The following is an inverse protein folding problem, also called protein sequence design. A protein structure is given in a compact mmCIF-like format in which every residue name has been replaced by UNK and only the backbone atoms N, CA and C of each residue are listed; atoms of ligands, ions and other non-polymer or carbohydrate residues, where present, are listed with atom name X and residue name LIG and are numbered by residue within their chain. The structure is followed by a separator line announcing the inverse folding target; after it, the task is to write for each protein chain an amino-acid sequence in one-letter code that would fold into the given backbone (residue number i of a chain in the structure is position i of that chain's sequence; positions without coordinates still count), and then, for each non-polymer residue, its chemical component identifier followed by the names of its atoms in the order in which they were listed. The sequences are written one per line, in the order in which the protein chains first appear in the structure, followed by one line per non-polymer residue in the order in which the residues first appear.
data_IF_297788514248
#
_entry.id   IF_297788514248
#
_cell.length_a   1.000
_cell.length_b   1.000
_cell.length_c   1.000
_cell.angle_alpha   90.00
_cell.angle_beta   90.00
_cell.angle_gamma   90.00
#
_symmetry.space_group_name_H-M   'P 1'
#
loop_
_entity.id
_entity.type
_entity.pdbx_description
1 polymer ?
#
# COMPACT_ATOMS: atom_id res chain seq x y z
N UNK A 1 87.15 71.47 12.19
CA UNK A 1 86.10 71.09 12.43
C UNK A 1 85.63 70.46 11.34
N UNK A 2 84.84 69.08 11.47
CA UNK A 2 83.76 68.27 10.60
C UNK A 2 82.84 68.58 10.30
N UNK A 3 82.38 69.13 8.89
CA UNK A 3 81.37 69.18 8.30
C UNK A 3 80.35 67.63 8.48
N UNK A 4 79.97 67.25 9.75
CA UNK A 4 78.83 66.24 9.28
C UNK A 4 77.36 67.01 9.46
N UNK A 5 76.95 66.50 8.00
CA UNK A 5 75.93 66.48 6.62
C UNK A 5 74.46 65.45 7.84
N UNK A 6 73.66 66.24 7.87
CA UNK A 6 72.53 65.21 8.93
C UNK A 6 72.13 64.59 7.79
N UNK A 7 72.24 63.07 8.07
CA UNK A 7 71.49 61.90 7.96
C UNK A 7 70.11 62.05 7.44
N UNK A 8 69.44 61.89 6.17
CA UNK A 8 68.01 61.91 5.67
C UNK A 8 67.73 60.38 6.48
N UNK A 9 67.02 60.14 6.89
CA UNK A 9 66.32 58.72 7.41
C UNK A 9 65.22 58.23 6.47
N UNK A 10 65.30 57.72 5.67
CA UNK A 10 64.57 57.49 4.21
C UNK A 10 63.95 56.04 4.39
N UNK A 11 62.52 56.15 5.59
CA UNK A 11 61.75 55.16 5.75
C UNK A 11 61.19 54.34 4.32
N UNK A 12 61.45 53.04 4.56
CA UNK A 12 60.51 52.21 3.11
C UNK A 12 59.94 52.31 2.78
N UNK A 13 59.30 53.31 2.12
CA UNK A 13 57.08 53.24 1.43
C UNK A 13 57.12 51.57 2.16
N UNK A 14 56.24 51.52 3.05
CA UNK A 14 55.25 50.23 2.82
C UNK A 14 54.98 49.45 1.87
N UNK A 15 55.77 48.82 1.08
CA UNK A 15 54.79 47.73 -0.17
C UNK A 15 54.15 47.34 -0.23
N UNK A 16 53.02 47.80 -0.78
CA UNK A 16 51.39 47.08 -0.66
C UNK A 16 51.29 45.61 -0.53
N UNK A 17 50.82 44.83 0.27
CA UNK A 17 50.58 43.73 0.17
C UNK A 17 50.38 43.23 -0.98
N UNK A 18 49.71 43.93 -1.89
CA UNK A 18 49.41 43.20 -3.16
C UNK A 18 50.85 42.78 -4.22
N UNK A 19 51.87 43.71 -4.07
CA UNK A 19 53.14 43.46 -5.10
C UNK A 19 54.28 41.97 -4.30
N UNK A 20 53.60 41.37 -2.76
CA UNK A 20 54.33 40.08 -2.65
C UNK A 20 53.29 38.91 -2.42
N UNK A 21 52.56 39.55 -3.52
CA UNK A 21 51.12 38.13 -3.48
C UNK A 21 51.91 37.74 -4.57
N UNK A 22 52.90 36.45 -4.72
CA UNK A 22 53.37 35.99 -5.92
C UNK A 22 51.63 35.53 -6.93
N UNK A 23 52.36 35.25 -7.89
CA UNK A 23 51.40 34.65 -9.34
C UNK A 23 51.07 33.15 -8.59
N UNK A 24 52.22 32.71 -8.24
CA UNK A 24 52.05 31.21 -7.36
C UNK A 24 50.86 31.07 -6.65
N UNK A 25 50.25 32.21 -6.00
CA UNK A 25 49.04 31.85 -5.06
C UNK A 25 47.34 31.67 -5.86
N UNK A 26 48.09 32.15 -6.90
CA UNK A 26 46.68 32.04 -7.55
C UNK A 26 46.16 30.61 -8.15
N UNK A 27 47.16 29.74 -8.24
CA UNK A 27 46.75 28.54 -8.44
C UNK A 27 45.99 27.87 -7.52
N UNK A 28 46.38 28.15 -5.82
CA UNK A 28 45.81 27.18 -4.71
C UNK A 28 44.35 27.84 -4.91
N UNK A 29 43.96 29.36 -4.73
CA UNK A 29 42.79 30.21 -4.80
C UNK A 29 41.92 29.94 -5.70
N UNK A 30 42.30 29.63 -6.75
CA UNK A 30 41.23 29.58 -8.01
C UNK A 30 40.89 27.51 -7.74
N UNK A 31 41.93 26.88 -7.30
CA UNK A 31 41.67 25.33 -6.85
C UNK A 31 40.39 25.17 -5.22
N UNK A 32 40.62 26.48 -4.25
CA UNK A 32 39.67 26.13 -3.34
C UNK A 32 38.37 26.84 -3.80
N UNK A 33 38.42 28.07 -5.07
CA UNK A 33 37.15 28.01 -5.81
C UNK A 33 36.34 27.31 -6.20
N UNK A 34 37.32 26.57 -7.34
CA UNK A 34 36.71 25.31 -8.07
C UNK A 34 35.74 24.21 -6.81
N UNK A 35 36.56 23.82 -5.93
CA UNK A 35 36.35 22.81 -4.86
C UNK A 35 35.14 23.33 -3.93
N UNK A 36 35.22 24.88 -3.60
CA UNK A 36 33.80 25.41 -3.00
C UNK A 36 32.28 25.41 -4.26
N UNK A 37 32.69 25.88 -5.53
CA UNK A 37 31.70 25.54 -6.39
C UNK A 37 31.38 24.59 -6.85
N UNK A 38 32.04 23.35 -6.88
CA UNK A 38 31.73 21.82 -6.63
C UNK A 38 30.90 21.30 -5.40
N UNK A 39 31.04 22.24 -4.41
CA UNK A 39 30.34 21.73 -3.05
C UNK A 39 29.20 22.33 -3.27
N UNK A 40 29.12 23.41 -3.91
CA UNK A 40 27.89 24.22 -3.40
C UNK A 40 26.99 23.32 -4.85
N UNK A 41 27.17 23.58 -5.80
CA UNK A 41 26.15 22.25 -6.70
C UNK A 41 26.35 21.30 -6.28
N UNK A 42 26.64 20.18 -5.92
CA UNK A 42 26.39 19.00 -4.96
C UNK A 42 25.72 19.03 -3.94
N UNK A 43 25.46 20.24 -3.16
CA UNK A 43 24.52 20.92 -1.90
C UNK A 43 23.59 20.93 -2.76
N UNK A 44 22.95 22.11 -3.80
CA UNK A 44 22.10 22.20 -3.91
C UNK A 44 21.22 20.81 -5.44
N UNK A 45 22.15 20.72 -5.51
CA UNK A 45 21.53 19.12 -6.50
C UNK A 45 20.70 17.67 -5.75
N UNK A 46 20.94 17.69 -4.34
CA UNK A 46 20.83 16.79 -3.33
C UNK A 46 19.46 17.00 -3.19
N UNK A 47 18.43 16.40 -3.07
CA UNK A 47 17.25 16.22 -2.39
C UNK A 47 17.29 16.27 -1.03
N UNK A 48 15.74 16.75 -0.02
CA UNK A 48 15.80 16.81 0.99
C UNK A 48 16.14 15.33 2.61
N UNK A 49 16.08 15.09 2.88
CA UNK A 49 16.54 13.55 3.69
C UNK A 49 15.05 13.84 4.57
N UNK A 50 14.70 12.90 4.14
CA UNK A 50 13.00 13.10 5.56
C UNK A 50 13.26 11.75 6.31
N UNK A 51 12.57 11.98 7.98
CA UNK A 51 13.41 10.34 8.87
C UNK A 51 11.43 9.63 8.84
N UNK A 52 11.61 8.31 8.64
CA UNK A 52 10.46 7.85 8.58
C UNK A 52 10.90 6.67 9.68
N UNK A 53 9.70 6.97 11.22
CA UNK A 53 9.92 6.41 12.18
C UNK A 53 8.60 4.86 12.00
N UNK A 54 9.38 3.66 12.21
CA UNK A 54 9.24 2.31 11.79
C UNK A 54 8.70 1.61 13.53
N UNK A 55 7.83 0.75 13.66
CA UNK A 55 8.26 -0.19 14.66
C UNK A 55 9.05 -1.28 14.36
N UNK A 56 9.35 -1.94 13.14
CA UNK A 56 10.30 -2.59 12.89
C UNK A 56 11.15 -2.21 11.61
N UNK A 57 12.35 -2.47 11.23
CA UNK A 57 13.63 -2.20 9.81
C UNK A 57 14.00 -3.50 9.58
N UNK A 58 13.55 -4.50 10.17
CA UNK A 58 14.12 -5.71 9.57
C UNK A 58 14.91 -5.61 8.04
N UNK A 59 15.81 -6.17 7.75
CA UNK A 59 16.39 -6.32 6.36
C UNK A 59 16.65 -4.94 5.62
N UNK A 60 16.46 -3.44 6.10
CA UNK A 60 16.58 -2.28 5.78
C UNK A 60 18.05 -2.08 6.02
N UNK A 61 18.80 -1.85 4.90
CA UNK A 61 20.33 -1.37 4.60
C UNK A 61 20.43 0.06 4.46
N UNK A 62 22.14 0.44 4.81
CA UNK A 62 22.33 2.29 4.67
C UNK A 62 23.03 2.13 3.39
N UNK A 63 22.26 2.69 2.63
CA UNK A 63 23.38 3.39 1.11
C UNK A 63 22.84 1.67 0.59
N UNK A 64 21.44 0.91 0.65
CA UNK A 64 21.67 -0.20 -0.68
C UNK A 64 20.10 -0.28 -0.50
N UNK A 65 19.03 -0.16 0.96
CA UNK A 65 17.66 0.10 0.48
C UNK A 65 17.29 1.53 -0.26
N UNK A 66 16.45 0.93 -1.31
CA UNK A 66 15.83 2.16 -1.79
C UNK A 66 14.45 2.40 -1.86
N UNK A 67 14.06 3.50 -1.68
CA UNK A 67 12.58 4.31 -1.94
C UNK A 67 12.10 4.43 -2.83
N UNK A 68 11.03 3.98 -3.39
CA UNK A 68 10.37 3.44 -4.34
C UNK A 68 8.79 4.33 -4.66
N UNK A 69 8.60 4.79 -5.40
CA UNK A 69 6.75 5.26 -5.69
C UNK A 69 6.95 4.32 -7.38
N UNK A 70 5.33 3.68 -7.22
CA UNK A 70 5.07 3.05 -8.14
C UNK A 70 6.51 2.40 -9.02
N UNK A 71 6.70 1.47 -7.96
CA UNK A 71 8.02 0.67 -8.53
C UNK A 71 8.64 1.44 -9.32
N UNK A 72 9.15 2.69 -9.30
CA UNK A 72 10.49 3.42 -9.88
C UNK A 72 11.16 4.27 -8.10
N UNK A 73 12.39 3.89 -8.24
CA UNK A 73 13.65 3.78 -7.23
C UNK A 73 13.53 5.56 -7.25
N UNK A 74 13.38 6.39 -6.24
CA UNK A 74 12.95 7.66 -5.97
C UNK A 74 13.31 8.53 -4.58
N UNK A 75 14.29 7.50 -4.01
CA UNK A 75 15.57 7.91 -3.05
C UNK A 75 16.11 6.76 -2.36
N UNK A 76 16.92 7.15 -1.45
CA UNK A 76 17.96 5.92 -1.09
C UNK A 76 18.33 6.37 0.86
N UNK A 77 17.80 5.27 1.42
CA UNK A 77 18.51 4.79 2.83
C UNK A 77 20.17 5.52 3.24
N UNK A 78 19.76 6.66 3.66
CA UNK A 78 21.36 7.34 4.50
C UNK A 78 22.04 6.74 5.61
N UNK A 79 20.62 6.68 6.48
CA UNK A 79 20.56 5.92 7.90
C UNK A 79 20.18 5.28 8.67
N UNK A 80 20.01 4.71 9.67
CA UNK A 80 19.05 4.17 10.45
C UNK A 80 19.78 4.08 12.08
N UNK A 81 18.37 4.07 12.89
CA UNK A 81 19.07 4.41 13.77
C UNK A 81 17.76 4.38 14.95
N UNK A 82 18.09 3.95 16.25
CA UNK A 82 16.60 3.92 17.28
C UNK A 82 16.28 5.14 17.59
N UNK A 83 15.55 5.07 18.44
CA UNK A 83 14.53 6.67 19.08
C UNK A 83 15.22 6.61 19.74
N UNK A 84 15.14 7.47 21.05
CA UNK A 84 15.70 7.52 22.45
C UNK A 84 15.15 6.24 23.43
N UNK A 85 13.89 6.28 23.31
CA UNK A 85 13.29 4.66 24.37
C UNK A 85 13.65 3.46 23.64
N UNK A 86 14.37 3.55 21.78
CA UNK A 86 14.47 1.97 21.55
C UNK A 86 13.13 1.40 21.13
N UNK A 87 12.03 2.37 21.36
CA UNK A 87 10.52 1.57 20.95
C UNK A 87 10.50 1.71 19.51
N UNK A 88 11.11 2.36 18.48
CA UNK A 88 10.92 2.75 17.32
C UNK A 88 12.41 2.74 16.66
N UNK A 89 12.27 2.44 15.32
CA UNK A 89 13.56 2.63 14.51
C UNK A 89 13.32 3.60 13.63
N UNK A 90 14.02 4.46 13.39
CA UNK A 90 14.12 6.20 12.61
C UNK A 90 14.95 5.61 11.08
N UNK A 91 14.62 5.75 10.13
CA UNK A 91 15.12 5.61 9.06
C UNK A 91 15.37 6.84 8.33
N UNK A 92 16.31 7.79 7.84
CA UNK A 92 16.38 8.52 7.23
C UNK A 92 16.51 8.41 6.11
N UNK A 93 16.05 8.77 4.91
CA UNK A 93 15.80 8.69 3.55
C UNK A 93 16.11 10.18 2.76
N UNK A 94 17.32 10.06 1.76
CA UNK A 94 17.30 10.66 0.80
C UNK A 94 16.47 11.12 -0.22
N UNK A 95 15.40 11.73 -0.82
CA UNK A 95 14.62 11.78 -1.26
C UNK A 95 15.49 12.53 -3.05
N UNK A 96 15.38 11.66 -4.10
CA UNK A 96 15.22 12.72 -5.28
C UNK A 96 14.42 14.04 -5.05
N UNK A 97 15.00 15.26 -5.63
CA UNK A 97 14.62 16.22 -5.67
C UNK A 97 13.20 16.35 -6.68
N UNK A 98 13.80 15.52 -7.67
CA UNK A 98 12.07 15.71 -8.43
C UNK A 98 11.11 15.50 -8.24
N UNK A 99 10.86 14.73 -6.76
CA UNK A 99 9.73 14.14 -5.91
C UNK A 99 9.69 14.66 -4.70
N UNK A 100 10.29 15.62 -4.63
CA UNK A 100 10.19 15.83 -2.93
C UNK A 100 9.38 16.96 -2.76
N UNK A 101 8.86 17.79 -3.71
CA UNK A 101 7.78 18.82 -3.20
C UNK A 101 6.56 17.85 -3.40
N UNK A 102 6.40 16.81 -3.44
CA UNK A 102 5.12 16.30 -3.52
C UNK A 102 4.49 14.91 -2.20
N UNK A 103 5.83 15.22 -1.38
CA UNK A 103 6.38 14.46 -0.46
C UNK A 103 5.64 15.04 1.00
N UNK A 104 4.51 15.64 0.76
CA UNK A 104 3.91 16.12 1.86
C UNK A 104 3.19 14.98 3.13
N UNK A 105 2.62 15.96 3.93
CA UNK A 105 1.91 15.63 4.88
C UNK A 105 1.10 14.43 4.83
N UNK A 106 0.46 13.46 3.53
CA UNK A 106 -0.48 12.64 3.03
C UNK A 106 0.05 11.47 2.85
N UNK A 107 1.29 11.57 2.58
CA UNK A 107 2.37 10.65 1.78
C UNK A 107 2.82 9.35 3.03
N UNK A 108 2.42 8.72 2.79
CA UNK A 108 2.43 7.18 3.30
C UNK A 108 3.79 6.13 2.86
N UNK A 109 4.07 5.49 3.97
CA UNK A 109 5.66 4.67 3.70
C UNK A 109 5.25 3.61 4.44
N UNK A 110 5.48 2.35 3.73
CA UNK A 110 5.74 1.02 4.25
C UNK A 110 7.03 0.39 4.05
N UNK A 111 7.26 -0.70 4.83
CA UNK A 111 8.47 -1.61 4.28
C UNK A 111 7.84 -2.58 3.30
N UNK A 112 8.75 -3.75 1.95
CA UNK A 112 7.98 -4.08 1.27
C UNK A 112 9.13 -5.63 1.33
N UNK A 113 8.95 -6.25 2.07
CA UNK A 113 10.07 -7.61 2.41
C UNK A 113 8.84 -8.59 1.45
N UNK A 114 9.58 -9.90 0.99
CA UNK A 114 9.48 -11.44 0.56
C UNK A 114 8.66 -11.90 1.41
N UNK A 115 7.57 -12.32 1.28
CA UNK A 115 6.48 -13.05 2.20
C UNK A 115 6.03 -14.14 1.22
N UNK A 116 5.97 -15.46 1.97
CA UNK A 116 5.73 -16.68 1.55
C UNK A 116 4.08 -16.80 1.78
N UNK A 117 3.21 -17.17 1.22
CA UNK A 117 1.89 -17.31 1.97
C UNK A 117 1.50 -18.60 1.50
N UNK A 118 0.11 -19.25 2.13
CA UNK A 118 -0.14 -20.39 1.39
C UNK A 118 -1.21 -20.00 0.19
N UNK A 119 -1.25 -18.97 0.48
CA UNK A 119 -2.08 -18.87 -0.85
C UNK A 119 -1.51 -17.87 -2.24
N UNK A 120 -0.14 -18.20 -2.41
CA UNK A 120 0.83 -17.53 -3.45
C UNK A 120 1.98 -16.47 -2.48
N UNK A 121 2.69 -16.77 -3.75
CA UNK A 121 4.48 -15.83 -3.34
C UNK A 121 4.25 -14.26 -3.95
N UNK A 122 4.45 -13.19 -3.06
CA UNK A 122 4.17 -11.88 -3.21
C UNK A 122 6.08 -11.34 -2.79
N UNK A 123 6.22 -10.23 -3.34
CA UNK A 123 7.37 -9.67 -3.57
C UNK A 123 8.46 -10.72 -3.58
N UNK A 124 8.65 -11.15 -4.93
CA UNK A 124 9.62 -12.07 -5.91
C UNK A 124 10.46 -11.45 -6.11
N UNK A 125 10.45 -10.27 -6.52
CA UNK A 125 11.23 -9.09 -6.71
C UNK A 125 12.47 -8.45 -5.49
N UNK A 126 11.39 -9.15 -4.62
CA UNK A 126 12.60 -8.48 -3.60
C UNK A 126 14.22 -9.96 -2.80
N UNK A 127 13.26 -11.54 -3.77
CA UNK A 127 14.32 -12.39 -3.61
C UNK A 127 16.12 -11.75 -4.57
N UNK A 128 16.16 -10.66 -5.70
CA UNK A 128 17.05 -10.49 -5.77
C UNK A 128 17.42 -9.02 -5.64
N UNK A 129 16.88 -8.57 -5.49
CA UNK A 129 16.56 -6.87 -5.25
C UNK A 129 16.44 -6.89 -3.46
N UNK A 130 16.33 -7.01 -2.94
CA UNK A 130 16.22 -7.23 -1.40
C UNK A 130 15.07 -6.26 -0.67
N UNK A 131 15.08 -5.95 0.60
CA UNK A 131 13.76 -5.70 1.48
C UNK A 131 13.91 -3.81 0.79
N UNK A 132 12.87 -3.23 0.14
CA UNK A 132 12.53 -1.75 0.09
C UNK A 132 11.36 -0.90 0.48
N UNK A 133 11.68 0.27 0.64
CA UNK A 133 10.74 0.97 1.24
C UNK A 133 9.89 1.33 -0.01
N UNK A 134 8.13 1.42 0.12
CA UNK A 134 7.25 1.69 -1.04
C UNK A 134 7.30 3.19 -0.41
N UNK A 135 6.54 4.24 -1.09
CA UNK A 135 5.55 5.35 -0.96
C UNK A 135 4.63 6.01 -1.66
N UNK A 136 3.72 5.99 -0.93
CA UNK A 136 2.40 6.30 -1.51
C UNK A 136 1.86 7.80 -1.25
N UNK A 137 2.25 8.70 -2.51
CA UNK A 137 1.46 10.24 -2.26
C UNK A 137 0.84 10.23 -3.24
N UNK A 138 0.19 11.90 -3.41
CA UNK A 138 -1.06 12.42 -4.36
C UNK A 138 -0.41 13.04 -5.71
N UNK A 139 -0.69 13.77 -6.30
CA UNK A 139 0.07 14.51 -7.48
C UNK A 139 -0.02 15.90 -7.11
N UNK A 140 -0.13 16.22 -6.59
CA UNK A 140 -0.47 17.80 -5.74
C UNK A 140 1.60 18.06 -4.90
N UNK A 141 1.88 19.19 -5.64
CA UNK A 141 2.80 19.56 -5.00
C UNK A 141 2.59 20.60 -4.00
N UNK A 142 2.77 20.21 -2.53
CA UNK A 142 2.57 21.27 -1.24
C UNK A 142 3.45 21.03 -0.24
N UNK A 143 4.54 20.64 -0.76
CA UNK A 143 5.85 21.06 -0.23
C UNK A 143 6.08 19.58 0.25
N UNK A 144 7.56 20.09 1.41
CA UNK A 144 8.06 18.84 1.39
C UNK A 144 7.87 18.43 2.94
N UNK A 145 7.46 17.36 3.53
CA UNK A 145 7.36 17.32 4.65
C UNK A 145 8.34 16.30 5.23
N UNK A 146 9.20 16.50 6.56
CA UNK A 146 10.44 15.96 6.71
C UNK A 146 10.35 14.77 7.55
N UNK A 147 9.31 14.31 8.21
CA UNK A 147 9.20 13.39 9.08
C UNK A 147 7.96 12.53 9.52
N UNK A 148 7.84 11.66 9.04
CA UNK A 148 6.65 10.81 8.88
C UNK A 148 6.72 9.78 9.98
N UNK A 149 5.52 9.09 10.27
CA UNK A 149 5.09 7.13 10.60
C UNK A 149 5.11 6.56 9.60
N UNK A 150 5.89 5.21 9.96
CA UNK A 150 5.97 4.28 9.05
C UNK A 150 4.80 3.38 9.16
N UNK A 151 4.04 2.91 8.18
CA UNK A 151 2.77 1.78 8.08
C UNK A 151 3.42 0.65 8.38
N UNK A 152 2.95 -0.10 9.17
CA UNK A 152 3.30 -1.43 9.16
C UNK A 152 3.47 -2.42 8.24
N UNK A 153 1.93 -2.60 7.52
CA UNK A 153 1.54 -2.71 6.52
C UNK A 153 0.70 -1.82 5.22
N UNK A 154 1.05 -2.39 3.72
CA UNK A 154 0.34 -1.78 2.75
C UNK A 154 -0.78 -1.48 2.78
N UNK A 155 -1.01 0.19 2.68
CA UNK A 155 -2.87 0.44 2.66
C UNK A 155 -3.01 -0.11 1.34
N UNK A 156 -4.62 -0.47 1.46
CA UNK A 156 -5.24 -0.91 0.54
C UNK A 156 -5.33 0.20 -0.80
N UNK A 157 -5.18 1.28 -0.30
CA UNK A 157 -5.47 1.95 -1.45
C UNK A 157 -4.32 2.77 -1.57
N UNK A 158 -3.03 2.73 -2.25
CA UNK A 158 -1.88 3.03 -2.77
C UNK A 158 -1.93 4.44 -4.22
N UNK A 159 -1.55 4.99 -3.84
CA UNK A 159 -1.28 6.09 -5.07
C UNK A 159 -1.20 5.60 -6.82
N UNK A 160 -2.13 5.63 -7.42
CA UNK A 160 -2.47 4.79 -9.06
C UNK A 160 -3.20 3.68 -8.98
N UNK A 161 -3.51 3.26 -7.78
CA UNK A 161 -4.94 2.54 -7.75
C UNK A 161 -6.11 2.70 -7.27
N UNK A 162 -7.27 3.63 -8.00
CA UNK A 162 -8.44 4.14 -7.29
C UNK A 162 -9.65 3.07 -7.03
N UNK A 163 -10.52 3.08 -6.39
CA UNK A 163 -11.47 1.96 -6.76
C UNK A 163 -12.68 2.54 -5.36
N UNK A 164 -13.72 1.50 -5.13
CA UNK A 164 -14.62 1.63 -4.13
C UNK A 164 -13.90 0.72 -2.78
N UNK A 165 -14.21 1.78 -2.09
CA UNK A 165 -13.75 0.89 -0.98
C UNK A 165 -14.99 0.39 0.04
N UNK A 166 -14.85 -0.80 0.34
CA UNK A 166 -16.22 -1.52 1.28
C UNK A 166 -15.39 -2.55 2.09
N UNK A 167 -16.48 -2.83 2.92
CA UNK A 167 -16.37 -3.61 4.08
C UNK A 167 -16.76 -5.01 3.85
N UNK A 168 -16.26 -6.02 4.09
CA UNK A 168 -16.59 -7.49 3.55
C UNK A 168 -17.04 -7.90 5.54
N UNK A 169 -18.14 -8.48 5.69
CA UNK A 169 -18.08 -9.24 7.05
C UNK A 169 -18.53 -10.88 6.67
N UNK A 170 -18.02 -11.89 7.52
CA UNK A 170 -18.60 -12.96 7.54
C UNK A 170 -18.66 -13.66 9.07
N UNK A 171 -19.68 -14.71 8.39
CA UNK A 171 -20.06 -15.24 10.21
C UNK A 171 -19.04 -16.74 10.76
N UNK A 172 -18.40 -17.14 9.28
CA UNK A 172 -17.71 -18.07 9.28
C UNK A 172 -16.31 -17.83 8.56
N UNK A 173 -15.39 -18.86 8.77
CA UNK A 173 -14.10 -18.43 8.31
C UNK A 173 -14.23 -18.81 6.78
N UNK A 174 -14.62 -17.63 5.81
CA UNK A 174 -14.94 -17.59 4.70
C UNK A 174 -13.70 -16.65 3.67
N UNK A 175 -12.99 -17.63 3.39
CA UNK A 175 -11.56 -17.04 2.80
C UNK A 175 -11.17 -15.59 2.53
N UNK A 176 -11.72 -14.46 4.25
CA UNK A 176 -10.98 -13.64 4.47
C UNK A 176 -9.78 -13.72 4.77
N UNK A 177 -8.71 -13.61 4.32
CA UNK A 177 -7.29 -13.41 4.73
C UNK A 177 -6.81 -12.43 3.40
N UNK A 178 -5.74 -11.77 4.67
CA UNK A 178 -5.22 -10.89 4.09
C UNK A 178 -4.87 -11.28 2.24
N UNK A 179 -4.95 -10.17 1.31
CA UNK A 179 -4.75 -10.29 -0.15
C UNK A 179 -5.22 -11.38 -0.64
N UNK A 180 -6.46 -12.09 -0.03
CA UNK A 180 -7.50 -12.56 -1.14
C UNK A 180 -7.68 -11.63 -2.05
N UNK A 181 -7.81 -12.50 -3.64
CA UNK A 181 -8.38 -11.60 -4.48
C UNK A 181 -9.91 -11.36 -5.02
N UNK A 182 -10.48 -10.60 -5.43
CA UNK A 182 -12.16 -10.22 -5.37
C UNK A 182 -12.05 -10.39 -7.17
N UNK A 183 -12.58 -11.92 -7.55
CA UNK A 183 -12.80 -12.10 -8.62
C UNK A 183 -13.85 -11.85 -9.43
N UNK A 184 -13.62 -11.52 -10.50
CA UNK A 184 -15.42 -11.27 -11.30
C UNK A 184 -15.24 -11.53 -12.77
N UNK A 185 -16.33 -12.90 -13.21
CA UNK A 185 -16.36 -13.79 -13.91
C UNK A 185 -14.71 -13.83 -14.94
N UNK A 186 -13.61 -14.44 -13.73
CA UNK A 186 -12.55 -14.70 -13.41
C UNK A 186 -11.45 -13.62 -14.38
N UNK A 187 -11.59 -12.38 -14.07
CA UNK A 187 -10.70 -11.56 -13.85
C UNK A 187 -10.45 -10.34 -12.28
N UNK A 188 -9.53 -10.41 -12.11
CA UNK A 188 -9.22 -9.96 -10.27
C UNK A 188 -9.88 -8.94 -10.31
N UNK A 189 -10.30 -8.35 -9.79
CA UNK A 189 -11.23 -6.61 -9.41
C UNK A 189 -10.51 -5.85 -8.38
N UNK A 190 -10.29 -6.24 -7.51
CA UNK A 190 -10.38 -5.77 -6.06
C UNK A 190 -9.52 -6.91 -5.29
N UNK A 191 -8.89 -6.59 -4.47
CA UNK A 191 -8.44 -7.24 -3.28
C UNK A 191 -9.12 -7.36 -1.54
N UNK A 192 -8.99 -8.20 -0.42
CA UNK A 192 -9.07 -7.88 0.56
C UNK A 192 -7.97 -7.73 1.29
N UNK A 193 -8.05 -7.01 2.08
CA UNK A 193 -7.06 -6.57 2.82
C UNK A 193 -7.04 -6.77 4.67
N UNK A 194 -6.84 -6.03 5.45
CA UNK A 194 -6.36 -6.87 7.06
C UNK A 194 -8.19 -7.61 7.54
N UNK A 195 -7.75 -8.75 7.72
CA UNK A 195 -8.99 -8.68 8.86
C UNK A 195 -8.92 -8.68 9.96
N UNK A 196 -10.29 -8.29 10.49
CA UNK A 196 -10.41 -7.93 11.94
C UNK A 196 -11.51 -8.88 12.83
N UNK A 197 -11.63 -9.41 13.88
CA UNK A 197 -12.38 -10.16 14.58
C UNK A 197 -13.46 -9.16 15.07
N UNK A 198 -14.77 -9.12 15.39
CA UNK A 198 -15.28 -8.68 16.41
C UNK A 198 -15.02 -8.70 17.65
N UNK A 199 -15.57 -7.67 19.06
CA UNK A 199 -15.04 -8.26 20.20
C UNK A 199 -15.86 -9.60 20.65
N UNK A 200 -17.16 -9.72 20.20
CA UNK A 200 -17.78 -10.49 20.43
C UNK A 200 -17.95 -12.12 19.74
N UNK A 201 -16.98 -11.78 18.87
CA UNK A 201 -16.15 -13.29 17.83
C UNK A 201 -17.35 -14.10 17.33
N UNK A 202 -18.33 -13.28 16.92
CA UNK A 202 -19.10 -13.36 15.81
C UNK A 202 -19.25 -13.43 14.17
N UNK A 203 -18.39 -11.94 14.00
CA UNK A 203 -18.43 -11.68 13.11
C UNK A 203 -16.75 -11.55 12.48
N UNK A 204 -16.43 -11.85 11.37
CA UNK A 204 -15.09 -11.67 10.85
C UNK A 204 -15.19 -10.12 10.40
N UNK A 205 -14.68 -9.42 10.02
CA UNK A 205 -14.66 -7.85 9.30
C UNK A 205 -13.52 -7.89 8.41
N UNK A 206 -13.42 -7.65 6.95
CA UNK A 206 -12.57 -7.02 6.29
C UNK A 206 -12.21 -5.96 5.76
N UNK A 207 -11.33 -5.33 4.93
CA UNK A 207 -11.45 -3.81 4.57
C UNK A 207 -11.30 -4.31 2.83
N UNK A 208 -12.24 -3.75 2.01
CA UNK A 208 -12.07 -4.45 0.45
C UNK A 208 -11.42 -3.30 -0.40
N UNK A 209 -11.37 -3.29 -1.48
CA UNK A 209 -11.04 -2.18 -2.68
C UNK A 209 -11.91 -2.88 -3.74
N UNK A 210 -12.88 -2.39 -4.71
CA UNK A 210 -12.67 -3.08 -5.62
C UNK A 210 -12.50 -1.85 -6.44
N UNK A 211 -11.73 -2.14 -7.53
CA UNK A 211 -10.96 -1.29 -8.43
C UNK A 211 -11.77 -0.60 -9.61
N UNK A 212 -11.24 0.86 -10.39
CA UNK A 212 -11.62 1.18 -10.80
C UNK A 212 -11.18 0.19 -12.44
N UNK A 213 -12.43 0.45 -13.16
CA UNK A 213 -13.72 0.94 -13.21
C UNK A 213 -14.53 -0.06 -13.09
N UNK A 214 -14.25 -1.20 -12.46
CA UNK A 214 -15.12 -2.46 -12.67
C UNK A 214 -15.70 -1.74 -10.26
N UNK A 215 -15.58 -0.65 -9.91
CA UNK A 215 -16.04 -0.44 -8.84
C UNK A 215 -18.00 -0.18 -8.93
N UNK A 216 -18.02 0.30 -10.72
CA UNK A 216 -19.09 0.56 -10.83
C UNK A 216 -20.60 -0.36 -11.11
N UNK A 217 -20.09 -1.72 -11.21
CA UNK A 217 -20.62 -3.06 -10.96
C UNK A 217 -21.50 -3.33 -9.29
N UNK A 218 -20.78 -2.48 -8.62
CA UNK A 218 -20.77 -3.01 -7.47
C UNK A 218 -22.46 -1.99 -6.77
N UNK A 219 -23.44 -2.40 -6.47
CA UNK A 219 -24.86 -1.37 -5.99
C UNK A 219 -25.11 -2.57 -4.78
N UNK A 220 -26.19 -1.74 -4.63
CA UNK A 220 -26.94 -2.18 -3.12
C UNK A 220 -27.28 -3.84 -3.10
N UNK A 221 -27.46 -3.91 -4.46
CA UNK A 221 -28.15 -5.63 -4.86
C UNK A 221 -27.09 -6.67 -5.06
N UNK A 222 -25.75 -6.04 -4.55
CA UNK A 222 -24.85 -6.85 -4.90
C UNK A 222 -24.22 -7.56 -3.88
N UNK A 223 -24.18 -9.19 -4.44
CA UNK A 223 -24.12 -10.59 -3.13
C UNK A 223 -22.69 -10.63 -3.40
N UNK A 224 -22.06 -11.17 -2.06
CA UNK A 224 -20.68 -11.75 -2.50
C UNK A 224 -20.47 -13.14 -1.70
N UNK A 225 -19.76 -13.79 -2.60
CA UNK A 225 -19.82 -15.36 -1.82
C UNK A 225 -18.28 -15.79 -2.16
N UNK A 226 -17.98 -16.73 -1.34
CA UNK A 226 -17.03 -17.66 -1.35
C UNK A 226 -16.68 -18.39 -2.64
N UNK A 227 -15.18 -18.49 -3.07
CA UNK A 227 -15.48 -19.68 -4.33
C UNK A 227 -14.36 -20.40 -4.15
N UNK A 228 -14.20 -20.43 -2.52
CA UNK A 228 -12.94 -21.96 -2.11
C UNK A 228 -13.99 -22.83 -1.77
N UNK A 229 -15.01 -22.81 -1.90
CA UNK A 229 -15.74 -24.02 -1.29
C UNK A 229 -16.32 -25.49 -2.66
N UNK A 230 -16.50 -26.41 -2.13
CA UNK A 230 -16.97 -27.73 -2.85
C UNK A 230 -18.50 -27.61 -2.93
N UNK A 231 -18.94 -27.43 -4.76
CA UNK A 231 -20.43 -27.71 -3.83
C UNK A 231 -20.71 -28.92 -4.91
N UNK A 232 -21.63 -29.54 -3.99
CA UNK A 232 -21.87 -31.12 -3.76
C UNK A 232 -23.62 -30.49 -4.11
N UNK A 233 -24.68 -31.04 -4.74
CA UNK A 233 -26.00 -31.11 -4.63
C UNK A 233 -26.20 -32.48 -5.36
N UNK A 234 -27.29 -32.95 -4.28
CA UNK A 234 -27.79 -34.30 -4.13
C UNK A 234 -29.59 -33.98 -5.06
N UNK A 235 -30.01 -34.48 -6.13
CA UNK A 235 -31.49 -34.23 -6.62
C UNK A 235 -31.69 -35.03 -7.32
N UNK A 236 -33.17 -34.98 -7.41
CA UNK A 236 -34.07 -35.99 -7.95
C UNK A 236 -33.31 -36.69 -9.08
N UNK A 237 -32.78 -36.19 -9.51
CA UNK A 237 -32.42 -36.27 -11.42
C UNK A 237 -31.02 -36.91 -10.99
N UNK A 238 -29.82 -37.22 -9.87
CA UNK A 238 -28.98 -37.95 -9.57
C UNK A 238 -27.57 -36.64 -8.58
N UNK A 239 -26.33 -37.13 -8.53
CA UNK A 239 -25.59 -36.32 -8.21
C UNK A 239 -24.72 -35.02 -9.29
N UNK A 240 -24.74 -34.15 -8.59
CA UNK A 240 -24.16 -32.57 -9.27
C UNK A 240 -23.20 -32.30 -8.90
N UNK A 241 -21.72 -32.45 -9.29
CA UNK A 241 -21.07 -32.09 -8.52
C UNK A 241 -20.12 -31.22 -9.21
N UNK A 242 -20.03 -29.55 -8.89
CA UNK A 242 -19.56 -28.32 -9.44
C UNK A 242 -18.30 -28.30 -9.11
N UNK A 243 -17.02 -29.00 -10.17
CA UNK A 243 -15.70 -28.40 -9.97
C UNK A 243 -15.53 -26.85 -10.84
N UNK A 244 -16.00 -25.75 -9.70
CA UNK A 244 -14.98 -24.99 -10.42
C UNK A 244 -13.45 -24.46 -10.00
N UNK A 245 -12.79 -24.99 -11.34
CA UNK A 245 -11.85 -24.90 -11.54
C UNK A 245 -10.40 -25.09 -10.62
N UNK A 246 -9.79 -26.21 -11.07
CA UNK A 246 -8.56 -26.42 -10.33
C UNK A 246 -7.71 -25.38 -9.88
N UNK A 247 -7.89 -24.65 -10.64
CA UNK A 247 -7.12 -23.06 -10.35
C UNK A 247 -7.78 -21.93 -9.16
N UNK A 248 -9.26 -22.13 -9.03
CA UNK A 248 -9.79 -21.28 -7.95
C UNK A 248 -9.91 -21.70 -6.89
N UNK A 249 -9.58 -23.20 -6.21
CA UNK A 249 -8.81 -24.06 -5.01
C UNK A 249 -7.50 -23.62 -4.80
N UNK A 250 -6.90 -23.43 -5.53
CA UNK A 250 -5.24 -22.93 -5.68
C UNK A 250 -4.88 -21.68 -4.90
N UNK A 251 -5.90 -20.73 -4.99
CA UNK A 251 -6.09 -19.08 -4.62
C UNK A 251 -6.98 -18.86 -3.97
N UNK A 252 -8.00 -19.72 -3.69
CA UNK A 252 -9.22 -19.42 -2.89
C UNK A 252 -9.47 -17.88 -3.95
N UNK A 253 -10.62 -17.02 -3.30
CA UNK A 253 -10.80 -15.71 -3.86
C UNK A 253 -12.77 -15.38 -3.67
N UNK A 254 -13.02 -14.36 -3.12
CA UNK A 254 -13.96 -13.93 -3.01
C UNK A 254 -14.68 -13.60 -4.86
N UNK A 255 -16.00 -13.63 -5.33
CA UNK A 255 -16.65 -13.41 -6.49
C UNK A 255 -17.60 -12.71 -5.54
N UNK A 256 -18.25 -11.71 -6.59
CA UNK A 256 -19.57 -10.93 -6.20
C UNK A 256 -20.46 -10.79 -8.20
N UNK A 257 -21.74 -10.63 -7.82
CA UNK A 257 -22.70 -10.65 -8.42
C UNK A 257 -24.19 -9.91 -8.24
N UNK A 258 -24.80 -9.20 -9.72
CA UNK A 258 -26.17 -8.60 -9.19
C UNK A 258 -26.99 -9.29 -9.76
N UNK A 259 -27.34 -10.11 -8.43
CA UNK A 259 -28.36 -11.27 -8.60
C UNK A 259 -30.14 -10.84 -9.17
N UNK A 260 -30.62 -9.55 -8.70
CA UNK A 260 -31.41 -8.38 -9.17
C UNK A 260 -31.15 -7.30 -10.19
N UNK A 261 -32.35 -6.95 -10.97
CA UNK A 261 -32.13 -6.03 -11.33
C UNK A 261 -32.96 -4.98 -10.21
N UNK A 262 -31.95 -3.46 -10.51
CA UNK A 262 -32.24 -2.65 -9.60
C UNK A 262 -30.49 -2.58 -8.35
N UNK A 263 -30.90 -1.99 -7.69
CA UNK A 263 -29.31 -1.07 -7.06
C UNK A 263 -29.28 -0.02 -7.14
N UNK A 264 -28.80 0.58 -5.93
CA UNK A 264 -28.15 2.29 -5.93
C UNK A 264 -26.34 2.24 -6.18
N UNK A 265 -26.01 3.12 -6.94
CA UNK A 265 -24.45 2.96 -6.32
C UNK A 265 -24.50 2.91 -5.09
N UNK A 266 -23.12 2.48 -4.56
CA UNK A 266 -22.90 2.22 -3.25
C UNK A 266 -22.18 3.24 -2.56
N UNK A 267 -21.44 3.99 -1.38
CA UNK A 267 -20.66 4.65 -0.54
C UNK A 267 -19.72 4.40 -0.36
N UNK A 268 -18.64 4.30 -0.73
CA UNK A 268 -17.28 4.02 0.35
C UNK A 268 -17.61 3.68 1.86
N UNK A 269 -16.80 2.39 2.30
CA UNK A 269 -17.28 1.58 3.43
C UNK A 269 -18.54 1.04 3.82
N UNK A 270 -19.27 0.97 2.81
CA UNK A 270 -20.58 -0.04 3.28
C UNK A 270 -20.53 -1.45 3.31
N UNK A 271 -20.92 -2.00 4.01
CA UNK A 271 -20.55 -3.41 4.96
C UNK A 271 -21.70 -4.18 3.29
N UNK A 272 -20.79 -5.33 3.26
CA UNK A 272 -21.33 -6.67 2.53
C UNK A 272 -21.39 -7.56 3.09
N UNK A 273 -22.36 -9.00 3.22
CA UNK A 273 -21.95 -9.93 3.72
C UNK A 273 -21.55 -10.98 2.32
N UNK A 274 -20.72 -11.55 3.37
CA UNK A 274 -19.44 -12.91 2.37
C UNK A 274 -20.39 -13.77 2.51
N UNK A 275 -21.39 -14.43 1.79
CA UNK A 275 -21.95 -15.93 1.88
C UNK A 275 -21.23 -17.13 1.77
N UNK A 276 -21.13 -18.29 2.13
CA UNK A 276 -20.54 -19.82 1.96
C UNK A 276 -20.50 -19.82 0.41
N UNK A 277 -21.66 -19.78 -0.48
CA UNK A 277 -21.87 -20.29 -1.54
C UNK A 277 -22.65 -19.17 -2.65
N UNK A 278 -22.90 -19.46 -3.95
CA UNK A 278 -23.48 -18.81 -5.13
C UNK A 278 -25.18 -18.95 -4.41
N UNK A 279 -25.29 -20.62 -3.71
CA UNK A 279 -26.53 -20.36 -3.44
C UNK A 279 -27.36 -20.12 -2.64
N UNK A 280 -26.15 -19.80 -1.32
CA UNK A 280 -26.67 -19.26 0.17
C UNK A 280 -26.86 -17.47 -0.35
N UNK A 281 -26.15 -16.81 -1.38
CA UNK A 281 -26.09 -15.41 -1.66
C UNK A 281 -27.55 -15.55 -2.21
N UNK A 282 -27.62 -16.45 -3.71
CA UNK A 282 -29.58 -15.95 -4.05
C UNK A 282 -30.55 -16.23 -2.90
N UNK A 283 -30.24 -16.98 -1.72
CA UNK A 283 -31.65 -17.51 -0.74
C UNK A 283 -31.88 -16.05 -0.22
N UNK A 284 -30.41 -15.45 0.02
CA UNK A 284 -30.56 -14.28 1.27
C UNK A 284 -31.70 -13.16 0.68
N UNK A 285 -31.46 -12.85 -0.75
CA UNK A 285 -32.47 -12.03 -1.83
C UNK A 285 -33.81 -12.11 -1.22
N UNK A 286 -34.22 -13.58 -1.09
CA UNK A 286 -35.92 -13.98 -0.99
C UNK A 286 -36.42 -13.16 0.35
N UNK A 287 -35.51 -13.70 1.95
CA UNK A 287 -35.43 -13.02 3.16
C UNK A 287 -35.41 -11.80 2.76
N UNK A 288 -34.79 -11.17 2.41
CA UNK A 288 -34.47 -9.41 2.65
C UNK A 288 -35.66 -8.80 1.73
N UNK A 289 -36.57 -9.93 0.87
CA UNK A 289 -37.47 -8.97 0.28
C UNK A 289 -38.85 -8.43 1.70
N UNK A 290 -38.68 -7.35 1.80
CA UNK A 290 -40.20 -7.17 2.53
C UNK A 290 -41.18 -7.62 1.83
N UNK A 291 -41.52 -8.56 1.02
CA UNK A 291 -42.94 -8.92 0.44
C UNK A 291 -43.35 -9.88 1.21
N UNK A 292 -44.69 -10.02 1.90
CA UNK A 292 -45.21 -10.67 2.35
C UNK A 292 -44.90 -11.90 2.54
N UNK A 293 -44.66 -12.29 3.06
CA UNK A 293 -44.15 -13.98 3.44
C UNK A 293 -45.56 -14.93 3.30
N UNK A 294 -45.77 -15.58 2.60
CA UNK A 294 -46.95 -16.49 2.39
C UNK A 294 -46.88 -17.78 2.47
N UNK A 295 -46.89 -17.42 3.79
CA UNK A 295 -47.25 -19.17 4.37
C UNK A 295 -48.47 -19.83 3.83
N UNK A 296 -47.77 -20.79 3.03
CA UNK A 296 -48.47 -22.07 2.22
C UNK A 296 -48.76 -23.32 3.20
N UNK A 297 -50.16 -23.71 3.55
CA UNK A 297 -50.25 -25.05 4.65
C UNK A 297 -50.53 -26.22 3.09
N UNK A 298 -50.22 -27.07 3.12
CA UNK A 298 -50.23 -28.27 1.96
C UNK A 298 -50.91 -29.48 2.72
N UNK A 299 -51.77 -29.85 2.72
CA UNK A 299 -51.94 -31.36 3.40
C UNK A 299 -51.79 -32.14 2.17
N UNK A 300 -51.19 -33.31 2.45
CA UNK A 300 -50.71 -34.42 1.93
C UNK A 300 -51.50 -36.03 2.12
N UNK A 301 -52.49 -36.12 1.96
CA UNK A 301 -53.41 -37.71 1.66
C UNK A 301 -51.94 -38.64 2.17
N UNK A 302 -51.36 -38.69 1.18
CA UNK A 302 -50.16 -40.20 1.23
C UNK A 302 -48.96 -39.84 2.27
N UNK A 303 -47.88 -41.12 2.16
CA UNK A 303 -46.52 -40.60 2.85
C UNK A 303 -45.97 -39.49 1.80
N UNK A 304 -45.32 -38.51 2.06
CA UNK A 304 -44.82 -37.72 1.52
C UNK A 304 -42.85 -38.07 1.69
N UNK A 305 -42.52 -39.05 1.14
CA UNK A 305 -40.81 -39.45 0.68
C UNK A 305 -40.41 -38.67 0.22
N UNK A 306 -39.53 -37.84 0.42
CA UNK A 306 -38.48 -37.15 -0.12
C UNK A 306 -38.28 -35.62 -0.10
N UNK A 307 -39.22 -34.87 0.73
CA UNK A 307 -39.15 -33.42 1.03
C UNK A 307 -38.73 -33.25 1.97
N UNK A 308 -37.71 -32.42 2.07
CA UNK A 308 -36.85 -31.93 3.26
C UNK A 308 -36.73 -30.86 3.44
N UNK A 309 -36.54 -29.43 4.71
CA UNK A 309 -36.50 -28.23 4.83
C UNK A 309 -35.53 -27.68 3.60
N UNK A 310 -35.97 -27.12 2.70
CA UNK A 310 -35.08 -26.39 1.58
C UNK A 310 -35.26 -26.85 0.24
N UNK A 311 -36.27 -28.02 0.34
CA UNK A 311 -36.58 -28.58 -1.22
C UNK A 311 -37.46 -27.21 -1.87
N UNK A 312 -36.84 -26.99 -3.22
CA UNK A 312 -37.78 -26.43 -4.18
C UNK A 312 -39.11 -27.19 -4.63
#
# INVERSE_FOLDING_TARGET
MNDDIPGVDIQPGRRSFFERASIVWLVPVAALLIAVGIALTTWRDQGPVIEIAFTEAGGILTNETQLKYRNVAVGVVEGIRFSENLERVIVSVRLDKSVAAFVDGDAAFWVVRPEVSASGVSGLETVLSGVYIEGSWDNMADGTQFRFDGLDEAPLVTSGRRGLEIELRSSRDSGMTENTPIVYKGIEVGRIGNARISQDGRWVFANAIIFEPQDQLVTTATRFWDTSGFSFSLGPNGAELDFSSVASLIAGGITFDTLVSGGQTVRPGTVFEVFPDQAAARTSIFEQSDGNEITLTAIFEDNVSGLAAGAP
#
